data_IF_717309410188
#
_entry.id   IF_717309410188
#
_cell.length_a   1.000
_cell.length_b   1.000
_cell.length_c   1.000
_cell.angle_alpha   90.00
_cell.angle_beta   90.00
_cell.angle_gamma   90.00
#
_symmetry.space_group_name_H-M   'P 1'
#
loop_
_entity.id
_entity.type
_entity.pdbx_description
1 polymer ?
#
# COMPACT_ATOMS: atom_id res chain seq x y z
N UNK A 1 -5.74 17.29 17.36
CA UNK A 1 -6.82 16.00 17.28
C UNK A 1 -5.26 14.64 16.48
N UNK A 2 -5.47 13.81 16.80
CA UNK A 2 -4.32 13.08 16.22
C UNK A 2 -4.92 12.89 14.95
N UNK A 3 -4.07 12.61 14.04
CA UNK A 3 -4.10 12.27 12.79
C UNK A 3 -4.34 11.09 12.22
N UNK A 4 -5.25 10.40 11.71
CA UNK A 4 -5.42 8.75 11.06
C UNK A 4 -4.45 8.51 9.66
N UNK A 5 -3.67 7.60 10.01
CA UNK A 5 -2.40 7.32 9.41
C UNK A 5 -2.55 5.85 8.82
N UNK A 6 -2.43 5.19 7.30
CA UNK A 6 -3.11 4.07 7.02
C UNK A 6 -1.34 3.79 6.11
N UNK A 7 -1.37 2.50 6.09
CA UNK A 7 -0.38 1.97 4.86
C UNK A 7 -1.06 1.95 3.91
N UNK A 8 -0.58 2.11 2.61
CA UNK A 8 -1.38 1.84 1.29
C UNK A 8 -0.78 0.42 0.47
N UNK A 9 -1.35 -0.48 0.03
CA UNK A 9 -0.91 -1.70 -1.12
C UNK A 9 -1.10 -0.63 -2.22
N UNK A 10 -0.32 -1.84 -3.04
CA UNK A 10 -0.25 -1.88 -4.51
C UNK A 10 -1.90 -1.71 -4.86
N UNK A 11 -2.38 -2.85 -4.53
CA UNK A 11 -3.46 -3.11 -5.30
C UNK A 11 -4.58 -1.62 -4.97
N UNK A 12 -4.65 -0.83 -3.71
CA UNK A 12 -5.14 0.12 -3.27
C UNK A 12 -5.05 0.76 -3.99
N UNK A 13 -3.67 1.36 -4.67
CA UNK A 13 -3.27 2.60 -5.42
C UNK A 13 -3.43 2.61 -6.49
N UNK A 14 -3.69 1.22 -7.39
CA UNK A 14 -3.80 0.55 -8.81
C UNK A 14 -5.51 0.81 -8.33
N UNK A 15 -6.22 0.49 -7.52
CA UNK A 15 -7.83 0.55 -8.09
C UNK A 15 -8.19 2.18 -7.68
N UNK A 16 -7.46 3.02 -7.13
CA UNK A 16 -7.47 4.41 -6.90
C UNK A 16 -7.20 5.48 -8.58
N UNK A 17 -6.42 4.37 -9.00
CA UNK A 17 -5.98 5.30 -10.13
C UNK A 17 -6.13 4.29 -11.15
N UNK A 18 -7.19 3.66 -11.68
CA UNK A 18 -7.94 2.67 -12.49
C UNK A 18 -7.67 3.11 -13.51
N UNK A 19 -7.71 4.26 -13.56
CA UNK A 19 -7.62 4.78 -15.02
C UNK A 19 -6.22 5.16 -16.11
N UNK A 20 -5.53 4.65 -15.38
CA UNK A 20 -4.14 4.64 -15.51
C UNK A 20 -3.71 3.21 -16.29
N UNK A 21 -4.21 2.27 -15.06
CA UNK A 21 -3.96 0.59 -15.03
C UNK A 21 -4.89 -0.26 -15.81
N UNK A 22 -6.06 0.21 -16.11
CA UNK A 22 -7.17 -0.62 -16.75
C UNK A 22 -7.33 -1.77 -16.24
N UNK A 23 -7.12 -2.11 -14.95
CA UNK A 23 -7.16 -3.65 -13.97
C UNK A 23 -8.59 -3.45 -13.60
N UNK A 24 -8.91 -4.72 -13.72
CA UNK A 24 -9.52 -5.19 -12.09
C UNK A 24 -9.54 -5.52 -11.12
N UNK A 25 -9.06 -4.63 -10.64
CA UNK A 25 -8.63 -4.54 -8.98
C UNK A 25 -9.76 -3.25 -8.38
N UNK A 26 -9.94 -3.94 -7.19
CA UNK A 26 -10.95 -3.00 -6.92
C UNK A 26 -11.09 -3.42 -4.82
N UNK A 27 -11.01 -2.13 -4.62
CA UNK A 27 -10.77 -1.89 -2.70
C UNK A 27 -12.80 -1.34 -3.33
N UNK A 28 -13.00 -1.20 -1.47
CA UNK A 28 -14.39 -0.52 -1.84
C UNK A 28 -14.71 0.75 -1.54
N UNK A 29 -15.64 1.07 -1.77
CA UNK A 29 -15.90 2.54 -2.02
C UNK A 29 -15.56 3.57 -0.56
N UNK A 30 -15.50 3.14 0.39
CA UNK A 30 -15.38 4.08 1.26
C UNK A 30 -13.41 3.83 1.70
N UNK A 31 -12.81 2.93 0.94
CA UNK A 31 -11.46 2.92 0.75
C UNK A 31 -11.46 3.79 0.05
N UNK A 32 -11.64 4.11 -1.25
CA UNK A 32 -11.30 4.68 -2.14
C UNK A 32 -11.80 6.36 -1.60
N UNK A 33 -13.48 6.73 -1.17
CA UNK A 33 -13.32 7.89 -0.18
C UNK A 33 -12.28 8.43 0.53
N UNK A 34 -11.52 7.30 1.39
CA UNK A 34 -10.71 7.56 2.51
C UNK A 34 -9.40 8.54 1.72
N UNK A 35 -8.93 7.62 0.59
CA UNK A 35 -7.78 7.75 -0.20
C UNK A 35 -8.31 9.38 -0.83
N UNK A 36 -9.16 9.36 -1.33
CA UNK A 36 -9.36 10.41 -1.90
C UNK A 36 -8.98 11.68 -0.91
N UNK A 37 -10.22 11.86 -0.02
CA UNK A 37 -9.98 12.64 1.16
C UNK A 37 -8.27 13.31 1.47
N UNK A 38 -7.49 12.16 1.44
CA UNK A 38 -6.21 12.07 1.81
C UNK A 38 -5.21 13.01 0.55
N UNK A 39 -5.90 12.98 -0.50
CA UNK A 39 -5.31 13.77 -1.96
C UNK A 39 -6.07 14.88 -1.69
N UNK A 40 -6.90 15.43 -1.17
CA UNK A 40 -7.85 16.53 -1.23
C UNK A 40 -7.80 17.43 -0.03
N UNK A 41 -7.10 17.03 1.35
CA UNK A 41 -7.01 17.28 2.51
C UNK A 41 -5.88 16.87 2.94
N UNK A 42 -5.51 17.87 4.17
CA UNK A 42 -4.65 17.28 5.18
C UNK A 42 -4.88 16.22 6.66
N UNK A 43 -6.50 15.55 6.54
CA UNK A 43 -6.37 15.27 7.66
C UNK A 43 -6.50 13.78 8.01
N UNK A 44 -5.78 12.83 7.09
CA UNK A 44 -5.36 11.80 6.91
C UNK A 44 -4.19 11.78 6.34
N UNK A 45 -3.53 11.02 7.00
CA UNK A 45 -1.87 10.77 6.43
C UNK A 45 -1.61 9.31 5.43
N UNK A 46 -1.32 9.42 4.65
CA UNK A 46 -0.73 8.00 4.15
C UNK A 46 0.73 8.11 3.84
N UNK A 47 0.58 6.49 4.47
CA UNK A 47 2.13 6.19 4.11
C UNK A 47 2.52 4.95 2.92
N UNK A 48 3.25 5.44 1.79
CA UNK A 48 3.36 4.28 1.07
C UNK A 48 4.60 3.42 0.77
N UNK A 49 4.77 2.50 0.94
CA UNK A 49 6.32 1.84 1.31
C UNK A 49 7.05 1.70 -0.26
N UNK A 50 8.38 1.84 -0.05
CA UNK A 50 8.70 2.14 -1.74
C UNK A 50 8.55 1.17 -2.29
N UNK A 51 8.40 -0.01 -1.90
CA UNK A 51 7.73 -1.68 -2.97
C UNK A 51 6.70 -1.53 -3.19
N UNK A 52 5.64 -0.47 -3.16
CA UNK A 52 4.70 -0.17 -3.87
C UNK A 52 4.95 0.25 -5.87
N UNK A 53 5.64 1.07 -5.27
CA UNK A 53 6.45 1.69 -6.32
C UNK A 53 7.41 0.64 -7.02
N UNK A 54 8.44 0.00 -6.71
CA UNK A 54 8.72 -1.04 -7.34
C UNK A 54 7.92 -2.23 -7.68
N UNK A 55 6.84 -2.72 -7.18
CA UNK A 55 5.79 -3.42 -7.96
C UNK A 55 5.44 -2.80 -8.79
N UNK A 56 5.15 -1.35 -9.21
CA UNK A 56 4.92 -0.95 -10.12
C UNK A 56 5.54 -0.56 -11.46
N UNK A 57 6.45 -0.87 -10.92
CA UNK A 57 7.25 -0.57 -12.02
C UNK A 57 7.82 -1.90 -12.98
N UNK A 58 7.75 -2.92 -12.29
CA UNK A 58 8.11 -4.41 -12.65
C UNK A 58 7.10 -4.53 -12.78
N UNK A 59 5.74 -4.63 -12.13
CA UNK A 59 4.12 -5.56 -12.82
C UNK A 59 4.02 -4.96 -13.89
N UNK A 60 3.56 -3.12 -14.00
CA UNK A 60 2.37 -2.53 -14.48
C UNK A 60 3.57 -1.59 -15.12
N UNK A 61 4.47 -1.17 -15.59
CA UNK A 61 5.06 -0.63 -16.73
C UNK A 61 5.15 -1.20 -18.30
N UNK A 62 3.71 -1.06 -18.73
CA UNK A 62 3.84 -2.00 -20.01
C UNK A 62 4.16 -1.02 -21.07
N UNK A 63 4.54 0.50 -20.60
CA UNK A 63 5.10 0.96 -21.73
C UNK A 63 5.58 2.40 -21.33
N UNK A 64 5.86 3.26 -22.52
CA UNK A 64 6.53 4.43 -21.77
C UNK A 64 5.88 5.85 -21.33
N UNK A 65 4.32 5.66 -21.96
CA UNK A 65 3.43 6.14 -21.49
C UNK A 65 2.77 6.26 -19.89
N UNK A 66 2.95 4.84 -19.80
CA UNK A 66 2.50 4.24 -18.60
C UNK A 66 3.41 4.61 -17.65
N UNK A 67 4.70 4.36 -17.55
CA UNK A 67 5.73 5.06 -17.43
C UNK A 67 5.78 6.28 -16.58
N UNK A 68 5.62 7.08 -17.70
CA UNK A 68 5.55 8.33 -17.56
C UNK A 68 4.33 8.89 -16.59
N UNK A 69 3.23 8.56 -16.63
CA UNK A 69 1.99 8.83 -16.22
C UNK A 69 2.20 7.87 -14.73
N UNK A 70 2.78 7.34 -14.35
CA UNK A 70 2.71 6.56 -12.94
C UNK A 70 3.97 7.61 -12.00
N UNK A 71 5.10 8.18 -12.95
CA UNK A 71 6.27 8.70 -12.25
C UNK A 71 5.31 10.34 -12.23
N UNK A 72 4.32 10.97 -13.27
CA UNK A 72 3.85 12.05 -12.93
C UNK A 72 2.41 12.56 -12.14
N UNK A 73 1.32 11.96 -12.47
CA UNK A 73 0.68 11.49 -11.40
C UNK A 73 0.13 10.55 -9.82
N UNK A 74 1.36 10.07 -9.94
CA UNK A 74 1.25 9.54 -8.79
C UNK A 74 2.19 9.58 -7.89
N UNK A 75 3.93 9.32 -8.58
CA UNK A 75 5.12 9.38 -7.35
C UNK A 75 5.17 10.51 -7.44
N UNK A 76 5.07 11.48 -8.18
CA UNK A 76 5.62 13.16 -7.87
C UNK A 76 4.55 13.50 -7.19
N UNK A 77 3.14 13.22 -6.79
CA UNK A 77 1.88 13.81 -6.70
C UNK A 77 1.89 13.38 -5.15
N UNK A 78 2.76 12.41 -5.13
CA UNK A 78 3.02 11.96 -3.86
C UNK A 78 3.61 12.79 -2.73
N UNK A 79 4.76 12.61 -3.46
CA UNK A 79 5.79 13.24 -3.14
C UNK A 79 6.29 14.74 -2.65
N UNK A 80 5.38 15.27 -3.33
CA UNK A 80 4.71 16.95 -2.93
C UNK A 80 3.79 16.75 -1.71
N UNK A 81 3.10 16.01 -1.16
CA UNK A 81 2.30 16.28 -0.23
C UNK A 81 2.75 16.58 1.13
N UNK A 82 2.26 17.06 1.81
CA UNK A 82 3.09 17.15 3.29
C UNK A 82 2.36 15.83 3.99
N UNK A 83 0.85 15.59 3.78
CA UNK A 83 -0.24 14.16 4.54
C UNK A 83 0.08 12.95 4.03
N UNK A 84 1.46 12.87 2.88
CA UNK A 84 1.75 11.70 2.24
C UNK A 84 3.63 11.47 1.99
N UNK A 85 3.57 9.87 3.11
CA UNK A 85 5.19 9.50 3.35
C UNK A 85 5.09 8.47 2.24
N UNK A 86 6.79 8.87 1.19
CA UNK A 86 7.09 7.55 0.80
C UNK A 86 8.22 6.61 1.59
N UNK A 87 7.76 5.38 2.35
CA UNK A 87 8.71 5.09 3.35
C UNK A 87 9.57 3.72 2.97
N UNK A 88 10.99 4.01 2.77
CA UNK A 88 12.03 3.37 2.65
C UNK A 88 12.12 2.04 3.23
N UNK A 89 12.55 0.69 3.32
CA UNK A 89 12.32 -0.63 3.61
C UNK A 89 14.02 0.19 4.60
N UNK A 90 13.49 -0.15 5.66
CA UNK A 90 14.54 0.31 6.73
C UNK A 90 15.03 -0.99 7.74
N UNK A 91 15.51 -1.24 8.93
CA UNK A 91 16.04 -2.20 9.41
C UNK A 91 14.92 -2.44 10.19
N UNK A 92 14.34 -2.12 10.80
CA UNK A 92 12.98 -1.99 11.68
C UNK A 92 12.29 -2.95 11.61
N UNK A 93 11.55 -2.45 9.63
CA UNK A 93 10.97 -2.76 8.73
C UNK A 93 11.46 -4.57 8.58
N UNK A 94 12.66 -4.45 8.46
CA UNK A 94 13.38 -5.58 8.05
C UNK A 94 12.78 -6.76 8.87
N UNK A 95 13.67 -6.59 10.42
CA UNK A 95 13.32 -7.01 11.52
C UNK A 95 11.48 -7.24 11.95
N UNK A 96 10.75 -6.63 11.41
CA UNK A 96 9.50 -7.27 11.33
C UNK A 96 9.24 -8.27 9.47
N UNK A 97 9.53 -7.96 9.02
CA UNK A 97 9.70 -8.88 7.92
C UNK A 97 9.76 -9.88 8.39
N UNK A 98 10.97 -10.49 8.87
CA UNK A 98 11.57 -11.96 9.66
C UNK A 98 10.52 -12.29 10.64
N UNK A 99 9.57 -11.70 11.19
CA UNK A 99 8.19 -11.93 11.93
C UNK A 99 7.34 -12.84 11.32
N UNK A 100 6.66 -12.23 10.22
CA UNK A 100 5.67 -12.68 9.00
C UNK A 100 6.32 -13.87 8.78
N UNK A 101 5.54 -14.69 9.66
CA UNK A 101 5.94 -16.34 8.83
C UNK A 101 5.32 -16.47 7.50
N UNK A 102 5.66 -18.07 6.90
CA UNK A 102 5.39 -18.68 5.02
C UNK A 102 3.34 -18.15 5.58
N UNK A 103 2.90 -17.80 5.20
CA UNK A 103 1.34 -17.24 4.75
C UNK A 103 1.36 -18.96 3.70
N UNK A 104 0.43 -19.80 5.23
CA UNK A 104 0.05 -21.22 4.75
C UNK A 104 0.28 -21.58 3.41
N UNK A 105 1.56 -22.31 2.81
CA UNK A 105 1.55 -22.86 1.57
C UNK A 105 0.95 -21.82 0.14
N UNK A 106 0.99 -21.33 0.49
CA UNK A 106 0.46 -19.75 -0.46
C UNK A 106 1.79 -19.41 -1.78
N UNK A 107 2.14 -20.29 -2.33
CA UNK A 107 3.39 -20.02 -3.66
C UNK A 107 3.39 -18.97 -4.23
N UNK A 108 2.01 -18.27 -4.06
CA UNK A 108 2.22 -16.83 -4.77
C UNK A 108 1.98 -15.36 -4.00
N UNK A 109 2.38 -15.55 -2.74
CA UNK A 109 2.89 -14.86 -1.74
C UNK A 109 4.04 -13.92 -1.73
N UNK A 110 4.51 -13.21 -2.57
CA UNK A 110 5.79 -12.47 -3.24
C UNK A 110 6.31 -11.85 -1.45
N UNK A 111 7.80 -11.34 -2.13
CA UNK A 111 8.25 -10.71 -1.24
C UNK A 111 8.10 -9.18 -0.70
N UNK A 112 6.93 -8.18 -2.27
CA UNK A 112 6.79 -7.33 -2.22
C UNK A 112 5.78 -7.28 -0.83
N UNK A 113 4.57 -7.87 -1.03
CA UNK A 113 3.39 -8.43 0.31
C UNK A 113 3.77 -8.34 0.79
N UNK A 114 5.28 -8.87 2.19
CA UNK A 114 5.17 -9.49 2.97
C UNK A 114 5.76 -7.42 3.66
N UNK A 115 6.90 -6.67 2.64
CA UNK A 115 7.21 -5.50 2.79
C UNK A 115 6.32 -4.55 3.05
N UNK A 116 5.07 -4.33 2.16
CA UNK A 116 4.06 -3.62 2.14
C UNK A 116 3.65 -4.28 3.77
N UNK A 117 3.02 -5.05 4.44
CA UNK A 117 2.61 -5.52 5.71
C UNK A 117 3.58 -5.24 6.76
N UNK A 118 4.81 -5.76 6.39
CA UNK A 118 5.95 -5.42 7.44
C UNK A 118 5.91 -3.64 7.38
N UNK A 119 5.89 -3.08 6.60
CA UNK A 119 5.62 -1.88 6.68
C UNK A 119 4.91 -1.13 7.76
N UNK A 120 3.78 -1.42 7.73
CA UNK A 120 1.91 -1.44 8.33
C UNK A 120 2.63 -1.84 9.86
N UNK A 121 3.07 -2.98 10.49
CA UNK A 121 3.95 -3.17 11.59
C UNK A 121 4.49 -2.00 12.29
N UNK A 122 5.26 -2.00 11.47
CA UNK A 122 6.46 -1.09 12.15
C UNK A 122 6.32 0.52 12.50
N UNK A 123 4.93 1.05 11.39
CA UNK A 123 4.35 2.52 11.58
C UNK A 123 3.01 1.94 12.57
N UNK A 124 2.80 0.75 13.08
CA UNK A 124 1.67 0.77 13.78
C UNK A 124 0.46 0.86 13.66
N UNK A 125 -0.05 0.81 12.31
CA UNK A 125 -1.04 1.57 11.74
C UNK A 125 -2.11 0.46 10.87
N UNK A 126 -3.13 0.79 10.40
CA UNK A 126 -3.86 -0.20 9.40
C UNK A 126 -3.33 0.30 8.20
N UNK A 127 -3.89 -1.26 7.30
CA UNK A 127 -3.33 -1.02 6.10
C UNK A 127 -4.41 -1.41 4.79
N UNK A 128 -4.59 -0.51 3.96
CA UNK A 128 -5.44 -0.37 3.14
C UNK A 128 -5.06 -1.63 2.05
N UNK A 129 -6.19 -2.46 1.84
CA UNK A 129 -5.87 -3.77 0.79
C UNK A 129 -6.78 -4.46 0.44
N UNK A 130 -6.59 -4.68 -0.62
CA UNK A 130 -8.20 -5.90 -1.33
C UNK A 130 -7.40 -7.25 -1.14
N UNK A 131 -6.34 -7.81 -0.63
CA UNK A 131 -5.93 -8.93 -0.53
C UNK A 131 -5.94 -9.75 0.21
N UNK A 132 -7.42 -10.71 -0.05
CA UNK A 132 -7.43 -11.86 0.97
C UNK A 132 -6.77 -12.40 2.16
N UNK A 133 -5.56 -12.61 1.44
CA UNK A 133 -4.48 -13.01 1.92
C UNK A 133 -4.06 -12.79 3.43
N UNK A 134 -3.96 -11.34 3.12
CA UNK A 134 -3.19 -10.49 4.17
C UNK A 134 -4.09 -10.25 5.52
N UNK A 135 -5.62 -10.33 5.03
CA UNK A 135 -6.95 -10.37 6.18
C UNK A 135 -6.78 -11.05 6.64
N UNK A 136 -7.22 -12.25 6.14
CA UNK A 136 -6.96 -13.58 7.00
C UNK A 136 -5.61 -14.01 7.45
N UNK A 137 -4.59 -13.17 7.14
CA UNK A 137 -3.19 -13.77 8.07
C UNK A 137 -3.21 -12.67 9.28
N UNK A 138 -3.55 -11.39 9.01
CA UNK A 138 -4.02 -10.15 10.03
C UNK A 138 -4.73 -10.88 10.86
N UNK A 139 -6.17 -11.40 10.97
CA UNK A 139 -7.06 -12.09 11.67
C UNK A 139 -6.62 -12.99 12.90
N UNK A 140 -5.90 -13.92 12.23
CA UNK A 140 -5.01 -15.08 12.23
C UNK A 140 -3.96 -14.48 13.67
N UNK A 141 -3.03 -13.65 13.27
CA UNK A 141 -2.04 -13.35 14.00
C UNK A 141 -2.01 -11.88 14.49
N UNK A 142 -3.01 -10.98 14.13
CA UNK A 142 -2.97 -9.77 14.67
C UNK A 142 -1.98 -8.94 14.89
N UNK A 143 -1.20 -8.90 13.84
CA UNK A 143 0.20 -8.27 13.80
C UNK A 143 -0.03 -6.74 13.52
N UNK A 144 -0.90 -6.11 13.03
CA UNK A 144 -1.63 -5.41 13.03
C UNK A 144 -3.12 -4.57 13.50
N UNK A 145 -3.14 -3.05 13.57
CA UNK A 145 -4.30 -2.61 14.41
C UNK A 145 -5.55 -3.37 13.41
N UNK A 146 -5.01 -3.64 11.67
CA UNK A 146 -6.62 -3.89 11.04
C UNK A 146 -6.24 -3.98 9.70
N UNK A 147 -7.63 -4.24 8.82
CA UNK A 147 -7.05 -4.09 7.19
C UNK A 147 -8.85 -3.17 7.10
N UNK A 148 -8.36 -2.01 5.86
CA UNK A 148 -9.48 -1.34 5.50
C UNK A 148 -9.55 -2.64 4.18
N UNK A 149 -10.53 -2.92 3.50
CA UNK A 149 -10.67 -3.61 2.07
C UNK A 149 -11.38 -2.53 0.95
#
# INVERSE_FOLDING_TARGET
MRQDIFVVDTCALISYFSNIFEANISISQSSIELIDLAFHTNEIKLIFPSAVFIELFIKWFKDEEIGARIKTEIYYRIKNRENMQIRTFDRETLENYMRIQNIEDDKNFDGHDKQIFASAMTMECQLITSDERLIRYNKKQNLIPGILN
#
